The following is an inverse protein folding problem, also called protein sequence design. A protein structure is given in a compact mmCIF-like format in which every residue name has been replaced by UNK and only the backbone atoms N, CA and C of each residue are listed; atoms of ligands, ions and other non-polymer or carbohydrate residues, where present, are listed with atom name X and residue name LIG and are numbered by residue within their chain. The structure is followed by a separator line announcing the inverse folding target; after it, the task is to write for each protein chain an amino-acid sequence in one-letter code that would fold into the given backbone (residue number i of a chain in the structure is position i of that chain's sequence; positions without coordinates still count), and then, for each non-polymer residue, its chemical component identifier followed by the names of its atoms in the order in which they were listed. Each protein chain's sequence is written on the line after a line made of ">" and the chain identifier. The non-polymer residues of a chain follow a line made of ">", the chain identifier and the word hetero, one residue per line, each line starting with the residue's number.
data_IF_821053194175
#
_entry.id   IF_821053194175
#
_cell.length_a   1.000
_cell.length_b   1.000
_cell.length_c   1.000
_cell.angle_alpha   90.00
_cell.angle_beta   90.00
_cell.angle_gamma   90.00
#
_symmetry.space_group_name_H-M   'P 1'
#
loop_
_entity.id
_entity.type
_entity.pdbx_description
1 polymer ?
#
# COMPACT_ATOMS: atom_id res chain seq x y z
N UNK A 1 2.95 5.59 19.87
CA UNK A 1 1.84 5.82 19.27
C UNK A 1 1.54 4.82 17.72
N UNK A 2 0.34 4.14 17.78
CA UNK A 2 0.54 3.22 16.62
C UNK A 2 -0.73 4.55 15.34
N UNK A 3 0.07 4.66 14.30
CA UNK A 3 -0.28 5.30 13.39
C UNK A 3 -1.34 4.59 11.80
N UNK A 4 -2.26 4.25 11.73
CA UNK A 4 -2.81 3.46 10.73
C UNK A 4 -2.28 3.78 9.30
N UNK A 5 -1.48 4.90 9.13
CA UNK A 5 -0.70 5.52 7.92
C UNK A 5 0.28 6.30 8.20
N UNK A 6 1.22 6.17 7.22
CA UNK A 6 2.36 6.79 7.43
C UNK A 6 1.94 8.23 7.28
N UNK A 7 3.00 9.20 7.89
CA UNK A 7 2.36 10.68 8.38
C UNK A 7 2.92 11.20 5.98
N UNK A 8 3.66 10.19 5.71
CA UNK A 8 3.66 11.24 4.31
C UNK A 8 2.27 10.59 3.39
N UNK A 9 1.31 9.84 4.03
CA UNK A 9 -0.24 9.63 3.02
C UNK A 9 -1.14 10.19 3.58
N UNK A 10 -2.46 10.11 3.17
CA UNK A 10 -3.82 10.70 2.91
C UNK A 10 -4.70 10.25 2.70
N UNK A 11 -5.60 9.93 3.05
CA UNK A 11 -7.14 9.43 2.12
C UNK A 11 -7.95 10.48 1.62
N UNK A 12 -8.42 10.08 0.27
CA UNK A 12 -8.83 11.29 -0.71
C UNK A 12 -10.18 10.76 -1.54
N UNK A 13 -10.45 11.61 -1.77
CA UNK A 13 -11.47 11.38 -3.15
C UNK A 13 -10.54 10.42 -4.64
N UNK A 14 -10.67 9.40 -5.06
CA UNK A 14 -10.22 8.59 -6.09
C UNK A 14 -10.54 9.01 -7.50
N UNK A 15 -9.74 9.55 -8.10
CA UNK A 15 -9.85 9.28 -9.60
C UNK A 15 -10.36 8.11 -10.32
N UNK A 16 -9.78 7.24 -9.19
CA UNK A 16 -10.46 5.76 -9.92
C UNK A 16 -11.24 4.58 -9.59
N UNK A 17 -11.29 4.91 -8.21
CA UNK A 17 -12.85 4.40 -7.39
C UNK A 17 -13.00 5.14 -5.99
N UNK A 18 -13.97 5.50 -5.71
CA UNK A 18 -14.15 5.69 -4.07
C UNK A 18 -12.64 7.01 -3.79
N UNK A 19 -12.91 5.97 -2.67
CA UNK A 19 -11.20 6.66 -2.17
C UNK A 19 -10.11 6.07 -2.35
N UNK A 20 -8.70 6.64 -2.14
CA UNK A 20 -7.55 5.93 -2.36
C UNK A 20 -6.61 6.77 -1.48
N UNK A 21 -5.69 6.33 -1.80
CA UNK A 21 -4.10 6.89 -0.57
C UNK A 21 -3.53 7.50 -1.48
N UNK A 22 -3.13 8.93 -1.26
CA UNK A 22 -2.66 10.10 -1.76
C UNK A 22 -1.15 10.21 -0.79
N UNK A 23 -0.50 10.79 -1.89
CA UNK A 23 0.88 11.23 -1.10
C UNK A 23 1.20 12.76 -0.71
N UNK A 24 1.39 12.96 0.61
CA UNK A 24 1.43 14.41 0.97
C UNK A 24 2.03 14.75 0.48
N UNK A 25 3.21 14.44 0.13
CA UNK A 25 4.60 15.26 0.49
C UNK A 25 5.34 14.00 -0.56
N UNK A 26 6.17 14.81 -1.15
CA UNK A 26 7.39 13.90 -2.61
C UNK A 26 7.60 12.47 -1.12
N UNK A 27 7.62 11.46 -2.04
CA UNK A 27 7.96 10.28 -1.92
C UNK A 27 9.20 9.80 -2.98
N UNK A 28 10.83 9.31 -2.26
CA UNK A 28 11.50 8.57 -3.14
C UNK A 28 11.13 7.28 -3.50
N UNK A 29 11.58 6.91 -4.06
CA UNK A 29 11.36 5.59 -4.89
C UNK A 29 12.06 4.80 -4.10
N UNK A 30 11.61 3.26 -4.04
CA UNK A 30 12.15 2.27 -2.88
C UNK A 30 11.96 2.55 -1.60
N UNK A 31 10.74 3.47 -1.01
CA UNK A 31 10.33 3.72 0.10
C UNK A 31 9.72 2.63 0.93
N UNK A 32 9.91 2.24 1.84
CA UNK A 32 8.55 0.77 2.27
C UNK A 32 7.73 1.70 2.90
N UNK A 33 6.72 1.75 2.62
CA UNK A 33 5.54 2.39 3.58
C UNK A 33 4.56 2.02 4.61
N UNK A 34 4.83 0.18 4.65
CA UNK A 34 4.21 -0.35 5.77
C UNK A 34 3.72 -1.72 5.06
N UNK A 35 2.65 -1.91 6.01
CA UNK A 35 2.78 -3.50 5.52
C UNK A 35 0.70 -3.13 5.26
N UNK A 36 0.30 -4.30 4.11
CA UNK A 36 -1.05 -4.06 3.42
C UNK A 36 -1.66 -4.84 4.02
N UNK A 37 -1.16 -5.94 4.12
CA UNK A 37 -2.07 -7.51 4.74
C UNK A 37 -0.52 -7.89 5.75
N UNK A 38 -1.12 -8.67 6.71
CA UNK A 38 -0.27 -9.05 7.77
C UNK A 38 -0.88 -10.15 8.22
N UNK A 39 0.17 -11.52 8.20
CA UNK A 39 -0.16 -12.96 8.44
C UNK A 39 -0.76 -13.28 10.23
N UNK A 40 -1.69 -13.59 10.27
CA UNK A 40 -1.91 -14.06 12.23
C UNK A 40 -2.34 -15.17 11.90
N UNK A 41 -2.30 -16.15 12.63
CA UNK A 41 -2.88 -17.52 12.27
C UNK A 41 -3.14 -18.54 11.51
N UNK A 42 -2.39 -18.28 10.17
CA UNK A 42 -3.01 -18.53 9.48
C UNK A 42 -3.69 -17.81 8.45
N UNK A 43 -3.93 -16.64 8.52
CA UNK A 43 -4.85 -16.06 8.07
C UNK A 43 -4.11 -14.66 7.47
N UNK A 44 -4.47 -13.72 6.56
CA UNK A 44 -4.26 -12.31 6.18
C UNK A 44 -5.22 -11.67 6.53
N UNK A 45 -4.48 -10.15 7.02
CA UNK A 45 -5.47 -9.37 8.05
C UNK A 45 -5.05 -8.00 6.79
N UNK A 46 -6.23 -7.48 6.44
CA UNK A 46 -5.48 -6.15 6.00
C UNK A 46 -5.36 -5.46 6.58
N UNK A 47 -5.11 -4.38 6.34
CA UNK A 47 -4.09 -2.96 7.78
C UNK A 47 -5.70 -1.91 6.93
N UNK A 48 -5.65 -0.80 7.82
CA UNK A 48 -5.28 0.30 7.34
C UNK A 48 -5.16 0.95 6.03
N UNK A 49 -3.79 0.48 5.69
CA UNK A 49 -3.24 1.22 4.68
C UNK A 49 -3.23 0.33 2.96
N UNK A 50 -3.69 -0.76 3.73
CA UNK A 50 -4.05 -1.54 2.55
C UNK A 50 -5.21 -1.72 2.23
N UNK A 51 -6.33 -1.15 3.24
CA UNK A 51 -8.14 -0.91 3.22
C UNK A 51 -8.54 0.42 2.13
N UNK A 52 -7.18 0.91 1.74
CA UNK A 52 -7.63 2.39 1.17
C UNK A 52 -7.10 2.23 -0.05
N UNK A 53 -5.91 1.25 -0.81
CA UNK A 53 -5.31 1.75 -1.53
C UNK A 53 -5.88 0.70 -3.05
N UNK A 54 -6.22 1.21 -3.87
CA UNK A 54 -6.85 1.35 -5.22
C UNK A 54 -5.88 0.73 -6.21
N UNK A 55 -6.29 -0.72 -7.52
CA UNK A 55 -5.86 -1.29 -8.09
C UNK A 55 -5.18 -0.33 -9.15
N UNK A 56 -4.42 -0.40 -9.85
CA UNK A 56 -3.64 -0.36 -11.39
C UNK A 56 -2.99 -0.74 -11.89
N UNK A 57 -3.34 -1.12 -13.53
CA UNK A 57 -2.12 -2.17 -14.31
C UNK A 57 -0.62 -1.11 -14.05
N UNK A 58 -0.64 0.46 -13.85
CA UNK A 58 0.53 0.86 -14.09
C UNK A 58 0.74 1.37 -12.78
N UNK A 59 0.62 0.79 -11.76
CA UNK A 59 0.81 1.17 -10.43
C UNK A 59 2.06 2.44 -10.14
N UNK A 60 2.26 3.08 -9.10
CA UNK A 60 2.69 3.54 -8.70
C UNK A 60 3.84 3.00 -7.52
N UNK A 61 3.24 1.77 -6.79
CA UNK A 61 3.51 0.88 -5.75
C UNK A 61 3.89 -0.50 -6.44
N UNK A 62 4.79 -1.05 -5.33
CA UNK A 62 4.79 -2.55 -5.53
C UNK A 62 4.83 -3.26 -4.68
N UNK A 63 3.84 -4.63 -4.52
CA UNK A 63 4.18 -5.28 -3.18
C UNK A 63 5.20 -6.48 -2.88
N UNK A 64 5.64 -6.76 -1.61
CA UNK A 64 6.68 -7.53 -1.63
C UNK A 64 6.33 -8.60 -0.21
N UNK A 65 6.82 -9.55 0.19
CA UNK A 65 6.18 -10.56 1.27
C UNK A 65 7.85 -10.77 1.99
N UNK A 66 7.44 -10.08 3.26
CA UNK A 66 8.31 -10.41 4.11
C UNK A 66 8.20 -10.60 5.70
N UNK A 67 9.41 -10.90 6.65
CA UNK A 67 9.34 -10.84 7.59
C UNK A 67 10.00 -10.06 8.53
N UNK A 68 9.51 -8.68 8.38
CA UNK A 68 10.90 -7.69 9.15
C UNK A 68 10.17 -7.39 10.34
N UNK A 69 10.80 -6.88 11.09
CA UNK A 69 10.15 -7.10 12.99
C UNK A 69 8.85 -7.24 13.02
N UNK A 70 8.20 -5.97 12.43
CA UNK A 70 6.46 -5.73 13.12
C UNK A 70 5.84 -6.91 12.49
N UNK A 71 6.60 -7.72 11.79
CA UNK A 71 5.92 -9.13 11.57
C UNK A 71 6.11 -9.60 9.68
N UNK A 72 5.40 -10.95 9.78
CA UNK A 72 5.35 -11.58 8.32
C UNK A 72 4.07 -10.63 7.75
N UNK A 73 3.67 -10.61 6.29
CA UNK A 73 3.25 -10.26 5.61
C UNK A 73 3.11 -9.41 4.28
N UNK A 74 2.61 -8.71 4.09
CA UNK A 74 2.44 -8.36 2.46
C UNK A 74 3.15 -6.85 3.01
N UNK A 75 4.07 -5.92 2.56
CA UNK A 75 4.45 -4.65 2.19
C UNK A 75 4.23 -4.09 1.10
N UNK A 76 4.40 -2.82 1.33
CA UNK A 76 4.25 -1.83 0.50
C UNK A 76 5.28 -0.45 0.18
N UNK A 77 5.75 -0.98 -1.04
CA UNK A 77 6.91 -0.16 -1.10
C UNK A 77 6.83 0.83 -2.81
N UNK A 78 7.32 1.54 -2.55
CA UNK A 78 7.41 2.68 -3.96
C UNK A 78 8.16 2.51 -4.91
N UNK A 79 7.82 2.55 -6.57
CA UNK A 79 8.25 1.59 -7.52
C UNK A 79 9.29 2.96 -8.41
N UNK A 80 8.65 3.92 -8.09
CA UNK A 80 9.70 5.63 -8.37
C UNK A 80 9.25 5.97 -7.90
N UNK A 81 9.94 7.43 -8.05
CA UNK A 81 9.25 8.67 -7.37
C UNK A 81 8.07 9.13 -7.01
N UNK A 82 7.49 9.22 -5.66
CA UNK A 82 5.92 10.01 -6.13
C UNK A 82 5.91 11.56 -5.81
N UNK A 83 5.00 12.03 -6.02
CA UNK A 83 4.69 13.69 -6.29
C UNK A 83 3.87 13.89 -5.19
N UNK A 84 3.96 14.93 -4.40
CA UNK A 84 2.48 15.38 -3.47
C UNK A 84 1.54 15.37 -4.63
N UNK A 85 0.28 14.76 -4.07
CA UNK A 85 -0.55 14.92 -5.02
C UNK A 85 -1.20 13.08 -5.29
N UNK A 86 -0.06 12.43 -5.87
CA UNK A 86 -0.27 11.66 -6.61
C UNK A 86 -1.05 10.29 -6.07
N UNK A 87 -1.44 9.52 -6.40
CA UNK A 87 -2.71 8.23 -5.74
C UNK A 87 -1.65 6.88 -5.77
N UNK A 88 -1.40 6.46 -4.46
CA UNK A 88 -0.38 5.31 -4.45
C UNK A 88 -1.77 4.13 -4.77
N UNK A 89 -0.92 3.13 -5.82
CA UNK A 89 -1.80 2.32 -6.15
C UNK A 89 -0.73 1.42 -6.91
N UNK A 90 -1.39 -0.18 -6.39
CA UNK A 90 -0.40 -1.45 -6.60
C UNK A 90 -1.48 -2.49 -7.36
N UNK A 91 -0.61 -3.71 -8.25
CA UNK A 91 -1.54 -4.05 -8.82
C UNK A 91 -1.91 -5.08 -7.52
N UNK A 92 -3.20 -5.71 -7.69
CA UNK A 92 -4.36 -6.71 -6.88
C UNK A 92 -3.56 -8.35 -7.87
N UNK A 93 -2.41 -8.79 -6.85
CA UNK A 93 -2.17 -10.09 -7.59
C UNK A 93 -2.65 -11.11 -6.61
N UNK A 94 -3.25 -10.39 -5.09
CA UNK A 94 -3.41 -11.68 -4.34
C UNK A 94 -4.70 -12.45 -5.01
N UNK A 95 -5.59 -11.82 -5.82
CA UNK A 95 -6.86 -11.63 -6.15
C UNK A 95 -7.27 -12.77 -7.31
N UNK A 96 -6.30 -12.93 -8.05
CA UNK A 96 -5.55 -13.37 -9.37
C UNK A 96 -5.37 -14.85 -9.49
N UNK A 97 -4.90 -15.24 -8.40
CA UNK A 97 -4.17 -16.79 -7.96
C UNK A 97 -5.16 -17.71 -8.21
N UNK A 98 -6.07 -17.81 -8.76
CA UNK A 98 -7.21 -19.02 -8.28
C UNK A 98 -6.91 -19.34 -10.04
N UNK A 99 -6.36 -18.79 -11.01
CA UNK A 99 -7.00 -19.35 -11.92
C UNK A 99 -5.97 -20.59 -12.34
#
# INVERSE_FOLDING_TARGET
>A
MYKPLPDTITIKDSGIHGLGLFAKEEIPSGTVLGMIHFQFNGELMRTPLGAFGNHSDDPTCEKFWDSLENGAGWYLRTKRDIYEGEELTWTYTLYKVTI
#
